data_IF_341345810357
#
_entry.id   IF_341345810357
#
_cell.length_a   1.000
_cell.length_b   1.000
_cell.length_c   1.000
_cell.angle_alpha   90.00
_cell.angle_beta   90.00
_cell.angle_gamma   90.00
#
_symmetry.space_group_name_H-M   'P 1'
#
loop_
_entity.id
_entity.type
_entity.pdbx_description
1 polymer ?
#
# COMPACT_ATOMS: atom_id res chain seq x y z
N UNK A 1 -6.98 -13.58 -15.43
CA UNK A 1 -6.97 -13.41 -13.69
C UNK A 1 -8.49 -13.92 -13.48
N UNK A 2 -9.08 -15.45 -13.29
CA UNK A 2 -10.41 -15.92 -13.28
C UNK A 2 -10.31 -16.07 -11.27
N UNK A 3 -9.40 -15.78 -10.64
CA UNK A 3 -9.87 -16.21 -9.14
C UNK A 3 -10.38 -14.62 -8.60
N UNK A 4 -11.64 -15.74 -8.05
CA UNK A 4 -12.77 -14.83 -7.75
C UNK A 4 -12.27 -13.96 -6.02
N UNK A 5 -11.75 -14.37 -5.39
CA UNK A 5 -10.45 -14.12 -4.28
C UNK A 5 -10.15 -12.50 -5.10
N UNK A 6 -9.09 -12.61 -5.83
CA UNK A 6 -8.90 -11.33 -6.61
C UNK A 6 -9.67 -10.00 -7.13
N UNK A 7 -10.39 -10.98 -7.58
CA UNK A 7 -11.91 -9.86 -8.28
C UNK A 7 -12.20 -9.17 -6.59
N UNK A 8 -12.78 -9.88 -6.00
CA UNK A 8 -13.14 -9.04 -4.71
C UNK A 8 -12.98 -8.41 -3.76
N UNK A 9 -11.42 -8.54 -4.04
CA UNK A 9 -10.42 -7.96 -3.11
C UNK A 9 -10.37 -6.30 -3.65
N UNK A 10 -10.16 -6.50 -5.11
CA UNK A 10 -9.92 -5.25 -6.46
C UNK A 10 -11.45 -4.77 -6.30
N UNK A 11 -12.47 -5.14 -6.26
CA UNK A 11 -13.52 -4.70 -5.88
C UNK A 11 -13.78 -3.57 -4.64
N UNK A 12 -12.82 -3.84 -3.50
CA UNK A 12 -12.93 -3.40 -2.14
C UNK A 12 -12.34 -2.17 -2.22
N UNK A 13 -11.11 -2.06 -3.50
CA UNK A 13 -10.47 -1.09 -3.29
C UNK A 13 -11.08 0.29 -3.96
N UNK A 14 -10.10 1.45 -2.95
CA UNK A 14 -10.24 2.62 -4.14
C UNK A 14 -10.10 2.59 -5.28
N UNK A 15 -10.76 3.44 -6.60
CA UNK A 15 -10.63 3.33 -7.57
C UNK A 15 -9.57 3.65 -8.38
N UNK A 16 -8.15 4.01 -7.95
CA UNK A 16 -7.15 4.88 -7.86
C UNK A 16 -5.94 3.76 -7.22
N UNK A 17 -6.53 2.80 -6.57
CA UNK A 17 -5.61 1.97 -5.73
C UNK A 17 -6.18 -0.01 -6.74
N UNK A 18 -7.22 0.60 -7.19
CA UNK A 18 -7.51 -0.71 -8.03
C UNK A 18 -7.08 -0.75 -9.00
N UNK A 19 -6.40 0.10 -10.13
CA UNK A 19 -5.90 0.30 -11.31
C UNK A 19 -4.16 -0.44 -10.82
N UNK A 20 -3.35 -0.02 -10.21
CA UNK A 20 -2.36 -0.27 -9.69
C UNK A 20 -1.98 -1.70 -9.04
N UNK A 21 -3.14 -1.77 -8.01
CA UNK A 21 -3.34 -3.04 -7.90
C UNK A 21 -3.29 -4.90 -8.81
N UNK A 22 -4.10 -4.33 -9.14
CA UNK A 22 -4.67 -4.83 -10.69
C UNK A 22 -3.14 -5.49 -11.38
N UNK A 23 -2.39 -4.21 -11.85
CA UNK A 23 -1.65 -4.14 -12.67
C UNK A 23 -0.14 -4.83 -11.95
N UNK A 24 -0.06 -4.22 -10.92
CA UNK A 24 1.25 -5.35 -10.08
C UNK A 24 0.61 -7.05 -9.65
N UNK A 25 -0.48 -7.00 -10.00
CA UNK A 25 -1.07 -8.59 -9.58
C UNK A 25 -0.86 -9.36 -11.10
N UNK A 26 -0.76 -8.51 -12.16
CA UNK A 26 -0.72 -9.06 -13.47
C UNK A 26 0.52 -9.46 -13.50
N UNK A 27 1.91 -8.27 -13.29
CA UNK A 27 3.17 -8.45 -12.83
C UNK A 27 3.09 -9.87 -12.30
N UNK A 28 2.92 -10.09 -11.24
CA UNK A 28 2.73 -11.03 -10.58
C UNK A 28 2.41 -12.34 -11.19
N UNK A 29 1.14 -12.36 -11.68
CA UNK A 29 1.11 -13.97 -12.30
C UNK A 29 1.71 -13.74 -13.62
N UNK A 30 2.61 -13.18 -14.43
CA UNK A 30 3.68 -13.60 -15.48
C UNK A 30 5.19 -13.77 -14.44
N UNK A 31 5.37 -13.65 -13.67
CA UNK A 31 7.23 -13.80 -12.51
C UNK A 31 6.78 -14.60 -11.52
N UNK A 32 5.94 -14.81 -10.91
CA UNK A 32 5.82 -15.64 -9.47
C UNK A 32 4.16 -16.61 -8.87
N UNK A 33 3.88 -17.41 -9.14
CA UNK A 33 2.84 -17.80 -8.82
C UNK A 33 2.82 -17.75 -7.09
N UNK A 34 4.43 -18.55 -6.19
CA UNK A 34 4.35 -18.32 -5.08
C UNK A 34 4.29 -16.92 -4.61
N UNK A 35 4.31 -15.70 -4.88
CA UNK A 35 4.35 -14.99 -4.43
C UNK A 35 2.81 -14.52 -4.72
N UNK A 36 2.26 -14.80 -5.14
CA UNK A 36 0.57 -14.38 -5.72
C UNK A 36 -0.19 -15.50 -4.63
N UNK A 37 0.48 -16.95 -4.32
CA UNK A 37 -0.59 -17.84 -3.18
C UNK A 37 -0.36 -16.89 -1.41
N UNK A 38 0.93 -15.91 -1.16
CA UNK A 38 1.11 -15.58 -0.54
C UNK A 38 0.08 -14.24 -0.12
N UNK A 39 -0.27 -13.86 -1.20
CA UNK A 39 -1.19 -11.87 -1.53
C UNK A 39 -2.80 -13.60 -0.92
N UNK A 40 -2.95 -14.25 -2.00
CA UNK A 40 -4.28 -15.13 -1.44
C UNK A 40 -4.26 -15.53 -0.12
N UNK A 41 -3.73 -16.18 0.74
CA UNK A 41 -3.59 -16.94 2.00
C UNK A 41 -3.43 -15.16 3.34
N UNK A 42 -2.90 -14.17 2.79
CA UNK A 42 -3.30 -13.10 3.25
C UNK A 42 -4.89 -12.31 3.20
N UNK A 43 -5.28 -12.46 2.39
CA UNK A 43 -6.69 -12.00 1.68
C UNK A 43 -7.43 -12.93 2.18
N UNK A 44 -7.60 -14.47 2.39
CA UNK A 44 -8.67 -14.97 2.91
C UNK A 44 -8.29 -15.49 4.72
N UNK A 45 -6.96 -15.57 4.96
CA UNK A 45 -6.90 -15.61 6.19
C UNK A 45 -5.69 -14.39 7.11
N UNK A 46 -5.45 -13.34 6.40
CA UNK A 46 -5.13 -12.52 7.29
C UNK A 46 -3.72 -12.60 7.69
N UNK A 47 -3.13 -13.76 6.76
CA UNK A 47 -1.84 -14.18 7.00
C UNK A 47 -0.77 -13.50 7.17
N UNK A 48 0.01 -12.91 7.65
CA UNK A 48 1.42 -11.83 7.22
C UNK A 48 2.26 -12.76 6.01
N UNK A 49 2.15 -11.51 5.45
CA UNK A 49 3.20 -11.97 4.08
C UNK A 49 4.42 -11.75 4.62
N UNK A 50 5.60 -12.82 4.09
CA UNK A 50 6.43 -12.49 4.85
C UNK A 50 7.54 -11.41 3.94
N UNK A 51 8.64 -10.67 4.64
CA UNK A 51 8.93 -9.53 4.03
C UNK A 51 10.14 -10.08 2.63
N UNK A 52 10.92 -11.01 2.29
CA UNK A 52 10.63 -11.16 0.95
C UNK A 52 9.81 -10.98 -0.23
N UNK A 53 8.51 -11.72 0.39
CA UNK A 53 7.51 -11.52 -0.87
C UNK A 53 6.93 -9.93 -0.97
N UNK A 54 6.94 -9.06 0.19
CA UNK A 54 6.50 -8.07 0.11
C UNK A 54 7.64 -7.00 -0.41
N UNK A 55 8.81 -7.50 -0.22
CA UNK A 55 10.08 -6.91 -1.59
C UNK A 55 9.71 -6.67 -2.84
N UNK A 56 9.31 -8.65 -3.07
CA UNK A 56 8.63 -8.72 -4.54
C UNK A 56 7.52 -7.91 -5.17
N UNK A 57 6.13 -8.18 -4.54
CA UNK A 57 5.51 -7.07 -4.39
C UNK A 57 5.75 -5.89 -4.46
N UNK A 58 6.27 -5.43 -4.22
CA UNK A 58 6.41 -3.88 -4.32
C UNK A 58 7.89 -3.17 -5.51
N UNK A 59 8.60 -4.34 -6.24
CA UNK A 59 9.19 -4.23 -7.45
C UNK A 59 8.27 -4.63 -8.69
N UNK A 60 6.80 -5.57 -8.47
CA UNK A 60 6.49 -5.85 -9.36
C UNK A 60 5.50 -4.36 -9.18
N UNK A 61 4.24 -3.36 -8.43
CA UNK A 61 4.33 -2.20 -8.24
C UNK A 61 5.06 -1.24 -9.68
N UNK A 62 6.49 -1.42 -9.04
CA UNK A 62 7.61 -0.25 -9.99
C UNK A 62 7.44 -1.19 -11.31
N UNK A 63 7.43 -1.99 -11.61
CA UNK A 63 7.36 -3.00 -12.92
C UNK A 63 6.07 -2.66 -13.60
N UNK A 64 4.94 -2.35 -13.24
CA UNK A 64 3.06 -1.76 -13.37
C UNK A 64 3.58 -0.73 -13.22
N UNK A 65 4.42 0.24 -13.82
CA UNK A 65 4.36 1.75 -13.93
C UNK A 65 3.70 2.48 -12.30
N UNK A 66 3.94 2.22 -11.20
CA UNK A 66 2.94 2.52 -10.12
C UNK A 66 4.30 2.61 -8.78
N UNK A 67 5.63 3.07 -9.17
CA UNK A 67 6.25 2.71 -7.92
C UNK A 67 6.13 3.72 -6.89
N UNK A 68 5.15 4.42 -6.81
CA UNK A 68 4.32 5.34 -5.87
C UNK A 68 3.61 4.11 -4.42
N UNK A 69 3.30 3.33 -5.21
CA UNK A 69 2.63 2.14 -4.49
C UNK A 69 3.66 0.92 -3.72
N UNK A 70 3.02 0.60 -2.70
CA UNK A 70 3.82 -0.77 -1.95
C UNK A 70 2.59 -1.06 -1.62
N UNK A 71 2.54 -2.41 -0.75
CA UNK A 71 2.15 -3.34 -0.38
C UNK A 71 1.14 -2.80 0.70
N UNK A 72 2.27 -2.25 1.95
CA UNK A 72 1.66 -1.61 3.03
C UNK A 72 0.58 -0.56 2.78
N UNK A 73 0.68 0.52 1.58
CA UNK A 73 -0.14 1.66 1.05
C UNK A 73 -1.08 1.29 0.09
N UNK A 74 -1.34 0.63 -0.52
CA UNK A 74 -2.02 0.18 -1.56
C UNK A 74 -3.13 -0.49 -0.70
N UNK A 75 -4.07 -0.95 0.02
CA UNK A 75 -4.93 -1.14 0.94
C UNK A 75 -5.93 -0.10 1.11
N UNK A 76 -5.10 1.50 1.43
CA UNK A 76 -5.37 2.32 1.67
C UNK A 76 -5.91 3.55 0.91
N UNK A 77 -6.71 4.17 0.97
CA UNK A 77 -7.50 4.92 0.57
C UNK A 77 -6.38 6.50 0.40
N UNK A 78 -5.55 6.43 -0.50
CA UNK A 78 -5.05 7.65 -0.60
C UNK A 78 -4.93 8.64 -1.22
N UNK A 79 -6.47 8.92 -1.53
CA UNK A 79 -7.47 9.89 -2.24
C UNK A 79 -7.40 11.18 -1.08
N UNK A 80 -7.67 10.31 0.36
CA UNK A 80 -7.99 11.12 1.50
C UNK A 80 -6.48 11.30 2.36
N UNK A 81 -5.35 11.09 1.88
CA UNK A 81 -4.12 11.59 2.02
C UNK A 81 -3.10 11.93 1.79
N UNK A 82 -3.82 13.19 1.06
CA UNK A 82 -3.76 14.52 0.71
C UNK A 82 -4.01 15.46 2.16
N UNK A 83 -2.25 15.12 2.72
CA UNK A 83 -1.96 16.24 3.48
C UNK A 83 -2.89 16.94 4.70
N UNK A 84 -4.02 16.26 5.19
CA UNK A 84 -4.54 16.74 6.05
C UNK A 84 -3.73 16.63 7.52
N UNK A 85 -2.81 15.58 7.52
CA UNK A 85 -2.20 15.30 8.87
C UNK A 85 -0.38 15.69 9.05
N UNK A 86 -0.14 16.12 7.50
CA UNK A 86 1.19 16.50 7.78
C UNK A 86 1.37 17.94 8.26
N UNK A 87 0.33 18.94 7.78
CA UNK A 87 0.59 20.17 8.41
C UNK A 87 0.02 20.48 9.74
N UNK A 88 -0.67 19.58 9.95
CA UNK A 88 -1.32 19.59 11.75
C UNK A 88 0.36 19.00 12.30
N UNK A 89 1.24 17.98 12.03
CA UNK A 89 2.41 17.22 12.82
C UNK A 89 3.43 18.33 12.90
N UNK A 90 3.54 19.17 11.42
CA UNK A 90 4.56 20.17 11.24
C UNK A 90 4.12 21.57 12.46
N UNK A 91 3.14 21.40 12.14
CA UNK A 91 2.60 23.11 13.15
C UNK A 91 2.33 22.48 14.75
N UNK A 92 2.17 21.17 15.28
CA UNK A 92 2.44 20.62 16.49
C UNK A 92 3.63 20.70 17.09
N UNK A 93 4.60 20.57 16.05
CA UNK A 93 6.31 20.23 16.56
C UNK A 93 6.68 21.84 16.74
N UNK A 94 6.21 22.50 15.32
CA UNK A 94 6.56 24.28 15.70
C UNK A 94 6.24 24.99 16.72
N UNK A 95 5.20 24.72 17.29
CA UNK A 95 4.11 25.26 18.77
C UNK A 95 4.90 24.49 20.14
N UNK A 96 5.58 23.09 19.48
CA UNK A 96 6.48 22.22 21.15
C UNK A 96 7.67 23.49 21.00
N UNK A 97 8.52 23.82 20.01
CA UNK A 97 9.69 24.36 20.03
C UNK A 97 9.67 25.65 20.34
N UNK A 98 8.55 26.57 20.12
CA UNK A 98 8.55 27.64 20.77
C UNK A 98 8.12 27.92 21.86
N UNK A 99 7.13 26.90 22.57
CA UNK A 99 7.14 26.79 23.91
C UNK A 99 8.38 26.58 24.60
N UNK A 100 9.50 25.56 24.18
CA UNK A 100 10.41 25.14 25.27
C UNK A 100 11.33 26.64 25.10
N UNK A 101 11.60 27.25 23.91
CA UNK A 101 11.98 28.60 23.94
C UNK A 101 12.05 29.52 25.15
N UNK A 102 10.69 29.59 25.41
CA UNK A 102 10.04 30.51 26.29
C UNK A 102 10.31 30.11 27.88
N UNK A 103 10.46 29.05 28.11
CA UNK A 103 11.13 28.79 29.41
C UNK A 103 12.91 28.94 29.36
N UNK A 104 12.99 29.41 28.94
CA UNK A 104 14.80 29.68 29.40
C UNK A 104 14.95 31.29 29.83
#
# INVERSE_FOLDING_TARGET
MENIVFIDFLNKLPPNNKIAVAGMLNQLYETSEDDLGFIEDFILHGSPIPNNIVKNINQAFKKAGFPQFTWENCTIDVRNKCFDNWFDEVNKSKERMIKNEKIL
#
